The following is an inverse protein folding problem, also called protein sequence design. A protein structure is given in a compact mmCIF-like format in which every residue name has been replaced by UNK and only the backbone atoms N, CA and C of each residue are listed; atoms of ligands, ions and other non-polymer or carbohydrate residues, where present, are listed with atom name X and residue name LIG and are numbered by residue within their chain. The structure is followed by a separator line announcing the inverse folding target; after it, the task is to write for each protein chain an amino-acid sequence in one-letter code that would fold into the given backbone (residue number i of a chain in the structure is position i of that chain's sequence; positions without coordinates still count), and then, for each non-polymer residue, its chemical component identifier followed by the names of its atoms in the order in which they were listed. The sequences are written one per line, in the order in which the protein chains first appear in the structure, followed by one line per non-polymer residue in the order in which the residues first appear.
data_IF_524980148637
#
_entry.id   IF_524980148637
#
_cell.length_a   1.000
_cell.length_b   1.000
_cell.length_c   1.000
_cell.angle_alpha   90.00
_cell.angle_beta   90.00
_cell.angle_gamma   90.00
#
_symmetry.space_group_name_H-M   'P 1'
#
loop_
_entity.id
_entity.type
_entity.pdbx_description
1 polymer ?
#
# COMPACT_ATOMS: atom_id res chain seq x y z
N UNK A 1 -16.17 12.87 3.25
CA UNK A 1 -15.18 14.24 2.89
C UNK A 1 -15.80 14.34 1.12
N UNK A 2 -16.10 15.23 0.85
CA UNK A 2 -16.55 15.45 -0.33
C UNK A 2 -15.98 15.52 -1.65
N UNK A 3 -15.08 16.84 -1.12
CA UNK A 3 -14.13 16.85 -1.81
C UNK A 3 -13.30 15.99 -2.37
N UNK A 4 -12.77 14.72 -1.35
CA UNK A 4 -12.21 13.71 -1.71
C UNK A 4 -12.73 12.56 -2.46
N UNK A 5 -14.17 12.85 -2.18
CA UNK A 5 -14.90 11.68 -3.17
C UNK A 5 -15.39 12.11 -4.61
N UNK A 6 -14.89 13.64 -5.06
CA UNK A 6 -15.03 14.26 -6.31
C UNK A 6 -13.73 14.17 -7.00
N UNK A 7 -12.91 14.28 -6.68
CA UNK A 7 -11.41 14.43 -7.44
C UNK A 7 -10.43 13.03 -7.37
N UNK A 8 -11.18 11.73 -6.50
CA UNK A 8 -10.05 10.57 -6.47
C UNK A 8 -8.94 10.73 -5.83
N UNK A 9 -8.44 11.10 -4.80
CA UNK A 9 -7.26 10.78 -4.68
C UNK A 9 -6.65 9.91 -3.82
N UNK A 10 -5.70 9.51 -4.31
CA UNK A 10 -4.90 8.52 -3.50
C UNK A 10 -3.95 8.62 -2.75
N UNK A 11 -3.73 8.23 -1.38
CA UNK A 11 -2.85 7.87 -0.84
C UNK A 11 -1.78 6.87 -0.48
N UNK A 12 -0.31 7.35 -0.41
CA UNK A 12 0.76 6.40 0.27
C UNK A 12 0.72 5.63 1.58
N UNK A 13 0.58 3.81 1.58
CA UNK A 13 0.28 3.52 2.94
C UNK A 13 1.87 3.67 3.55
N UNK A 14 1.67 3.30 5.16
CA UNK A 14 2.79 3.23 5.87
C UNK A 14 3.48 2.02 5.48
N UNK A 15 4.19 1.81 4.10
CA UNK A 15 5.33 0.86 3.33
C UNK A 15 6.72 0.48 4.13
N UNK A 16 6.97 1.45 4.88
CA UNK A 16 8.41 1.65 5.51
C UNK A 16 8.61 1.94 6.81
N UNK A 17 9.20 0.64 7.20
CA UNK A 17 9.74 0.54 8.90
C UNK A 17 10.51 1.16 9.32
N UNK A 18 10.95 2.92 9.55
CA UNK A 18 12.31 3.40 9.58
C UNK A 18 12.90 2.86 10.68
N UNK A 19 12.45 1.88 11.67
CA UNK A 19 12.90 1.66 12.98
C UNK A 19 13.11 0.46 12.48
N UNK A 20 13.04 -0.42 11.34
CA UNK A 20 12.96 -1.91 11.50
C UNK A 20 11.88 -2.45 11.92
N UNK A 21 10.82 -2.08 12.56
CA UNK A 21 9.95 -2.78 13.09
C UNK A 21 8.42 -2.62 12.58
N UNK A 22 8.36 -3.94 11.99
CA UNK A 22 7.16 -3.95 11.46
C UNK A 22 5.79 -4.14 11.98
N UNK A 23 4.48 -2.47 12.09
CA UNK A 23 3.49 -2.66 12.76
C UNK A 23 2.67 -2.70 12.01
N UNK A 24 1.68 -3.94 12.30
CA UNK A 24 0.72 -4.25 11.06
C UNK A 24 -0.38 -3.71 11.37
N UNK A 25 -0.77 -3.57 12.76
CA UNK A 25 -1.46 -3.07 13.66
C UNK A 25 -2.36 -1.80 13.30
N UNK A 26 -1.15 -1.07 12.80
CA UNK A 26 -0.89 0.36 12.59
C UNK A 26 -1.43 0.32 10.98
N UNK A 27 -0.60 -0.12 10.23
CA UNK A 27 -1.11 -0.41 8.72
C UNK A 27 -2.29 -0.82 8.48
N UNK A 28 -2.90 -1.74 9.49
CA UNK A 28 -4.36 -1.53 9.46
C UNK A 28 -5.20 -0.75 9.49
N UNK A 29 -4.92 0.11 10.69
CA UNK A 29 -5.74 1.70 10.97
C UNK A 29 -5.68 2.34 10.19
N UNK A 30 -4.57 2.24 9.72
CA UNK A 30 -4.38 3.49 8.57
C UNK A 30 -5.33 3.62 7.75
N UNK A 31 -4.98 2.38 6.59
CA UNK A 31 -6.13 2.12 5.58
C UNK A 31 -7.32 2.30 5.54
N UNK A 32 -7.81 1.64 7.07
CA UNK A 32 -9.51 1.82 7.52
C UNK A 32 -9.71 3.26 7.61
N UNK A 33 -8.74 4.03 7.64
CA UNK A 33 -9.26 5.18 8.46
C UNK A 33 -9.10 5.66 6.81
N UNK A 34 -7.74 5.87 6.07
CA UNK A 34 -7.89 6.32 4.76
C UNK A 34 -9.13 6.16 3.91
N UNK A 35 -9.89 4.57 3.77
CA UNK A 35 -11.14 5.05 3.51
C UNK A 35 -12.27 5.45 4.06
N UNK A 36 -12.43 5.75 4.97
CA UNK A 36 -13.19 6.45 5.99
C UNK A 36 -13.41 7.70 5.43
N UNK A 37 -12.38 8.23 5.39
CA UNK A 37 -11.78 9.80 4.90
C UNK A 37 -12.35 9.65 2.96
N UNK A 38 -12.41 8.71 2.61
CA UNK A 38 -12.60 8.80 0.80
C UNK A 38 -11.48 9.05 0.26
N UNK A 39 -10.43 8.55 0.67
CA UNK A 39 -9.49 8.33 -0.43
C UNK A 39 -9.75 7.20 -1.39
N UNK A 40 -9.30 7.36 -2.53
CA UNK A 40 -9.94 6.38 -3.69
C UNK A 40 -9.40 5.17 -4.10
N UNK A 41 -8.13 5.69 -3.15
CA UNK A 41 -6.70 4.23 -3.86
C UNK A 41 -5.64 4.39 -2.85
N UNK A 42 -4.83 3.28 -2.51
CA UNK A 42 -4.11 3.28 -1.67
C UNK A 42 -2.64 2.95 -2.50
N UNK A 43 -1.49 3.24 -2.68
CA UNK A 43 -0.40 3.16 -3.19
C UNK A 43 0.85 3.14 -2.25
N UNK A 44 1.36 1.59 -2.49
CA UNK A 44 2.82 1.51 -2.08
C UNK A 44 3.88 1.29 -3.15
N UNK A 45 4.97 1.17 -2.40
CA UNK A 45 6.16 1.02 -3.73
C UNK A 45 7.42 -0.09 -3.01
N UNK A 46 8.03 -0.63 -3.99
CA UNK A 46 9.35 -1.57 -4.03
C UNK A 46 10.42 -0.94 -4.07
N UNK A 47 11.61 -1.42 -3.01
CA UNK A 47 12.34 -1.20 -2.91
C UNK A 47 13.54 -2.35 -2.79
N UNK A 48 14.97 -2.10 -4.00
CA UNK A 48 15.60 -3.00 -3.95
C UNK A 48 16.75 -3.16 -2.99
N UNK A 49 17.26 -1.98 -2.48
CA UNK A 49 18.16 -1.65 -1.82
C UNK A 49 18.39 -0.08 -0.95
N UNK A 50 19.27 0.15 -0.08
CA UNK A 50 19.64 1.25 0.24
C UNK A 50 18.13 1.51 1.18
N UNK A 51 16.90 0.60 2.18
CA UNK A 51 16.10 1.21 2.15
C UNK A 51 15.83 0.84 3.72
N UNK A 52 15.31 1.22 4.50
CA UNK A 52 14.81 0.59 5.80
C UNK A 52 13.62 -0.39 5.14
N UNK A 53 13.14 -0.94 6.40
CA UNK A 53 12.74 -2.39 6.62
C UNK A 53 11.83 -1.66 5.74
N UNK A 54 11.15 -2.53 4.19
CA UNK A 54 10.08 -2.64 3.74
C UNK A 54 9.42 -3.88 3.13
N UNK A 55 8.38 -4.33 3.18
CA UNK A 55 7.63 -5.70 2.86
C UNK A 55 7.28 -5.64 1.42
N UNK A 56 7.67 -7.14 0.74
CA UNK A 56 7.21 -6.99 -1.01
C UNK A 56 6.19 -6.43 -0.89
N UNK A 57 6.28 -5.83 -2.08
CA UNK A 57 4.38 -4.51 -2.34
C UNK A 57 3.27 -5.70 -2.54
N UNK A 58 3.65 -6.57 -3.50
CA UNK A 58 2.41 -7.96 -3.83
C UNK A 58 1.67 -8.16 -2.82
N UNK A 59 2.52 -8.78 -1.33
CA UNK A 59 2.33 -9.50 -0.23
C UNK A 59 1.80 -8.30 0.86
N UNK A 60 2.31 -6.93 0.96
CA UNK A 60 1.39 -5.72 1.46
C UNK A 60 0.22 -5.59 1.09
N UNK A 61 0.34 -5.72 -0.31
CA UNK A 61 -1.08 -5.41 -1.05
C UNK A 61 -2.00 -6.03 -0.41
N UNK A 62 -1.86 -7.54 -0.45
CA UNK A 62 -2.49 -8.64 -0.72
C UNK A 62 -3.07 -8.52 1.03
N UNK A 63 -2.75 -8.32 1.93
CA UNK A 63 -2.69 -8.04 3.57
C UNK A 63 -4.11 -6.67 3.61
N UNK A 64 -3.49 -5.47 2.93
CA UNK A 64 -4.47 -4.49 2.50
C UNK A 64 -5.82 -4.52 2.32
N UNK A 65 -5.49 -5.04 0.74
CA UNK A 65 -6.91 -5.84 0.29
C UNK A 65 -8.01 -6.45 1.42
N UNK A 66 -7.12 -7.42 2.02
CA UNK A 66 -8.23 -8.05 3.72
C UNK A 66 -8.50 -6.55 4.39
N UNK A 67 -7.82 -5.79 4.39
CA UNK A 67 -8.25 -4.37 5.74
C UNK A 67 -9.33 -3.49 4.65
N UNK A 68 -9.26 -3.52 3.52
CA UNK A 68 -10.03 -2.20 2.97
C UNK A 68 -11.40 -3.08 2.26
N UNK A 69 -12.54 -2.41 1.76
CA UNK A 69 -13.57 -2.35 0.86
C UNK A 69 -13.62 -1.75 0.02
N UNK A 70 -13.48 -0.92 -0.38
CA UNK A 70 -13.76 -0.46 -1.74
C UNK A 70 -12.34 0.50 -1.99
N UNK A 71 -11.29 0.27 -1.53
CA UNK A 71 -10.52 1.39 -2.10
C UNK A 71 -9.90 0.78 -2.95
N UNK A 72 -8.96 1.18 -4.31
CA UNK A 72 -8.04 0.89 -5.06
C UNK A 72 -6.83 0.42 -4.73
N UNK A 73 -6.27 -0.76 -5.24
CA UNK A 73 -4.87 -0.58 -4.37
C UNK A 73 -3.66 -0.90 -5.50
N UNK A 74 -2.24 0.01 -5.35
CA UNK A 74 -1.84 0.08 -6.54
C UNK A 74 -0.12 0.18 -6.23
N UNK A 75 0.60 0.03 -7.15
CA UNK A 75 2.11 -0.17 -6.82
C UNK A 75 2.93 0.82 -7.80
N UNK A 76 3.72 1.95 -7.05
CA UNK A 76 4.36 2.90 -7.88
C UNK A 76 5.66 2.74 -7.98
N UNK A 77 6.51 1.85 -7.64
CA UNK A 77 6.79 1.01 -8.89
C UNK A 77 7.04 -0.54 -8.47
N UNK A 78 6.99 -1.40 -9.57
CA UNK A 78 7.50 -2.71 -9.74
C UNK A 78 8.71 -2.68 -9.98
N UNK A 79 9.72 -3.25 -9.13
CA UNK A 79 11.07 -3.86 -9.63
C UNK A 79 10.62 -4.92 -10.31
N UNK A 80 10.50 -5.09 -11.50
CA UNK A 80 9.71 -6.41 -12.18
C UNK A 80 11.22 -7.38 -12.52
N UNK A 81 12.83 -7.15 -12.55
CA UNK A 81 13.49 -8.07 -12.38
C UNK A 81 13.37 -8.77 -10.75
N UNK A 82 12.63 -8.57 -9.76
CA UNK A 82 12.40 -9.67 -8.91
C UNK A 82 11.68 -10.22 -8.98
N UNK A 83 10.47 -10.26 -10.14
CA UNK A 83 9.24 -11.05 -9.75
C UNK A 83 9.01 -11.96 -11.04
N UNK A 84 8.34 -13.44 -11.00
CA UNK A 84 8.36 -14.11 -11.94
C UNK A 84 7.08 -13.96 -12.50
N UNK A 85 7.56 -13.57 -13.65
CA UNK A 85 6.25 -13.12 -14.92
C UNK A 85 4.82 -13.71 -14.69
N UNK A 86 4.82 -15.18 -14.05
CA UNK A 86 3.37 -15.81 -14.17
C UNK A 86 3.08 -15.57 -13.19
N UNK A 87 3.64 -14.90 -12.17
CA UNK A 87 3.14 -15.13 -10.76
C UNK A 87 2.39 -13.56 -10.74
N UNK A 88 3.53 -12.53 -11.22
CA UNK A 88 2.92 -11.00 -11.32
C UNK A 88 1.81 -11.05 -12.42
N UNK A 89 1.65 -11.99 -13.40
CA UNK A 89 0.71 -11.91 -14.29
C UNK A 89 -0.93 -12.30 -13.27
#
# INVERSE_FOLDING_TARGET
MAIVDRTRIGISTPHMFMDGKVDMKLVGRYVRRAEELGFSSLWTQERLTGAPTVIDPLSFLAYIAGQTSNARLGVSVVVLPRHNPIHLA
#
